data_IF_096230467426
#
_entry.id   IF_096230467426
#
_cell.length_a   1.000
_cell.length_b   1.000
_cell.length_c   1.000
_cell.angle_alpha   90.00
_cell.angle_beta   90.00
_cell.angle_gamma   90.00
#
_symmetry.space_group_name_H-M   'P 1'
#
loop_
_entity.id
_entity.type
_entity.pdbx_description
1 polymer ?
#
# COMPACT_ATOMS: atom_id res chain seq x y z
N UNK A 1 20.41 -5.55 -22.60
CA UNK A 1 20.18 -6.84 -21.70
C UNK A 1 19.59 -6.73 -20.76
N UNK A 2 19.50 -6.09 -19.51
CA UNK A 2 18.00 -5.49 -18.84
C UNK A 2 17.86 -4.34 -18.83
N UNK A 3 18.22 -3.26 -19.40
CA UNK A 3 17.14 -2.60 -19.67
C UNK A 3 16.44 -2.59 -21.23
N UNK A 4 16.68 -3.09 -21.98
CA UNK A 4 15.64 -3.54 -22.98
C UNK A 4 14.71 -4.29 -22.77
N UNK A 5 14.79 -5.09 -21.73
CA UNK A 5 13.76 -5.93 -21.23
C UNK A 5 12.64 -5.36 -20.35
N UNK A 6 12.86 -4.27 -20.06
CA UNK A 6 12.04 -3.24 -18.80
C UNK A 6 11.03 -2.34 -20.08
N UNK A 7 12.06 -1.96 -20.99
CA UNK A 7 11.12 -1.40 -22.41
C UNK A 7 10.26 -2.38 -22.70
N UNK A 8 10.96 -3.28 -23.23
CA UNK A 8 10.03 -4.09 -24.32
C UNK A 8 8.33 -5.02 -22.90
N UNK A 9 8.65 -4.99 -22.03
CA UNK A 9 7.47 -5.14 -21.09
C UNK A 9 6.25 -4.16 -20.85
N UNK A 10 7.37 -3.34 -21.05
CA UNK A 10 5.98 -2.05 -20.72
C UNK A 10 5.40 -1.31 -22.25
N UNK A 11 6.30 -1.46 -23.48
CA UNK A 11 6.07 -1.39 -24.68
C UNK A 11 4.78 -2.44 -24.77
N UNK A 12 5.10 -3.53 -24.54
CA UNK A 12 3.75 -4.79 -24.53
C UNK A 12 2.44 -4.47 -24.19
N UNK A 13 2.85 -3.95 -22.32
CA UNK A 13 1.49 -3.78 -21.34
C UNK A 13 0.67 -2.59 -22.74
N UNK A 14 1.81 -1.38 -22.80
CA UNK A 14 1.13 0.29 -23.65
C UNK A 14 0.30 -0.60 -25.20
N UNK A 15 1.26 -2.03 -25.91
CA UNK A 15 0.73 -2.55 -26.97
C UNK A 15 -0.66 -2.86 -27.06
N UNK A 16 -0.59 -3.69 -25.43
CA UNK A 16 -2.29 -4.74 -25.36
C UNK A 16 -3.42 -3.37 -24.88
N UNK A 17 -2.77 -2.36 -24.32
CA UNK A 17 -3.81 -1.58 -23.77
C UNK A 17 -4.48 -0.67 -25.46
N UNK A 18 -3.48 -0.40 -26.18
CA UNK A 18 -3.19 -0.30 -27.46
C UNK A 18 -4.72 -0.52 -28.31
N UNK A 19 -4.82 -1.95 -28.34
CA UNK A 19 -5.66 -2.86 -29.16
C UNK A 19 -7.34 -2.61 -28.14
N UNK A 20 -7.57 -1.96 -27.36
CA UNK A 20 -8.27 -1.82 -27.37
C UNK A 20 -9.45 -0.62 -28.44
N UNK A 21 -10.20 -1.03 -28.76
CA UNK A 21 -10.61 0.02 -30.52
C UNK A 21 -11.41 1.30 -29.74
N UNK A 22 -11.36 1.18 -28.98
CA UNK A 22 -12.34 2.83 -28.64
C UNK A 22 -10.90 3.78 -28.50
N UNK A 23 -9.21 3.98 -28.68
CA UNK A 23 -8.92 5.09 -28.56
C UNK A 23 -9.24 6.70 -29.20
N UNK A 24 -10.47 6.92 -28.21
CA UNK A 24 -10.78 8.78 -28.86
C UNK A 24 -9.43 9.97 -28.37
N UNK A 25 -8.45 9.97 -28.95
CA UNK A 25 -7.59 11.28 -28.42
C UNK A 25 -6.50 10.88 -27.55
N UNK A 26 -5.98 9.59 -27.68
CA UNK A 26 -5.14 8.97 -26.99
C UNK A 26 -5.23 8.57 -25.55
N UNK A 27 -6.78 8.60 -24.82
CA UNK A 27 -7.43 8.12 -24.33
C UNK A 27 -7.56 7.00 -23.98
N UNK A 28 -7.65 6.03 -22.44
CA UNK A 28 -7.83 4.55 -22.48
C UNK A 28 -9.16 4.69 -22.26
N UNK A 29 -10.79 3.85 -23.65
CA UNK A 29 -11.52 3.49 -22.91
C UNK A 29 -12.22 2.65 -21.96
N UNK A 30 -12.58 3.45 -21.05
CA UNK A 30 -12.52 2.66 -19.72
C UNK A 30 -14.05 1.36 -19.20
N UNK A 31 -14.92 1.41 -20.31
CA UNK A 31 -15.74 0.65 -20.62
C UNK A 31 -15.37 -0.51 -20.77
N UNK A 32 -14.56 -0.50 -22.04
CA UNK A 32 -14.16 -1.46 -23.35
C UNK A 32 -12.85 -1.95 -22.00
N UNK A 33 -12.22 -1.33 -21.34
CA UNK A 33 -10.79 -1.84 -20.36
C UNK A 33 -11.92 -2.79 -19.33
N UNK A 34 -13.15 -2.40 -19.00
CA UNK A 34 -13.82 -3.59 -18.23
C UNK A 34 -14.47 -4.21 -18.72
N UNK A 35 -14.85 -4.49 -19.82
CA UNK A 35 -15.15 -5.58 -20.54
C UNK A 35 -14.02 -6.51 -21.11
N UNK A 36 -13.45 -6.19 -21.17
CA UNK A 36 -12.00 -7.03 -22.16
C UNK A 36 -11.49 -7.67 -20.70
N UNK A 37 -11.35 -6.98 -19.35
CA UNK A 37 -11.04 -8.12 -18.32
C UNK A 37 -11.93 -9.04 -18.04
N UNK A 38 -13.26 -8.38 -18.17
CA UNK A 38 -14.39 -9.44 -18.11
C UNK A 38 -14.54 -11.14 -19.09
N UNK A 39 -14.24 -10.36 -20.07
CA UNK A 39 -14.59 -11.73 -21.34
C UNK A 39 -13.35 -12.14 -21.62
N UNK A 40 -12.15 -11.57 -21.10
CA UNK A 40 -10.71 -12.06 -21.30
C UNK A 40 -10.03 -12.52 -20.34
N UNK A 41 -8.89 -13.24 -20.16
CA UNK A 41 -8.08 -13.10 -18.88
C UNK A 41 -6.76 -11.76 -19.50
N UNK A 42 -7.63 -10.37 -19.69
CA UNK A 42 -6.72 -9.41 -19.53
C UNK A 42 -6.22 -9.02 -17.76
N UNK A 43 -7.37 -9.02 -17.32
CA UNK A 43 -7.15 -8.72 -16.07
C UNK A 43 -6.58 -10.26 -15.41
N UNK A 44 -5.98 -11.13 -15.94
CA UNK A 44 -5.49 -12.68 -15.27
C UNK A 44 -4.08 -12.26 -16.34
N UNK A 45 -3.29 -10.88 -16.52
CA UNK A 45 -2.22 -11.31 -17.62
C UNK A 45 -1.15 -10.66 -16.63
N UNK A 46 0.24 -10.21 -17.42
CA UNK A 46 1.44 -10.53 -16.43
C UNK A 46 1.06 -9.97 -15.50
N UNK A 47 2.28 -9.59 -14.41
CA UNK A 47 2.31 -8.72 -13.46
C UNK A 47 2.20 -7.49 -13.40
N UNK A 48 2.91 -6.68 -14.47
CA UNK A 48 3.49 -5.77 -14.81
C UNK A 48 1.53 -4.87 -15.61
N UNK A 49 1.28 -5.68 -16.58
CA UNK A 49 -0.36 -5.47 -17.12
C UNK A 49 -1.00 -5.27 -16.10
N UNK A 50 -1.47 -6.33 -15.03
CA UNK A 50 -2.30 -6.38 -13.78
C UNK A 50 -1.67 -5.38 -13.30
N UNK A 51 -0.94 -4.52 -12.36
CA UNK A 51 -0.71 -3.46 -11.83
C UNK A 51 -1.09 -2.33 -12.61
N UNK A 52 -1.38 -1.96 -14.02
CA UNK A 52 -1.61 -1.43 -14.71
C UNK A 52 -2.88 -1.34 -14.79
N UNK A 53 -3.65 -2.14 -15.51
CA UNK A 53 -5.06 -2.49 -15.37
C UNK A 53 -5.79 -1.81 -14.07
N UNK A 54 -5.20 -2.42 -12.81
CA UNK A 54 -5.32 -2.28 -11.39
C UNK A 54 -5.44 -0.65 -10.98
N UNK A 55 -4.58 -0.33 -11.23
CA UNK A 55 -4.24 1.51 -10.88
C UNK A 55 -5.82 2.07 -11.96
N UNK A 56 -5.61 1.38 -13.31
CA UNK A 56 -6.46 1.97 -14.15
C UNK A 56 -8.12 2.16 -13.47
N UNK A 57 -8.45 0.96 -13.09
CA UNK A 57 -9.68 0.66 -12.59
C UNK A 57 -9.58 1.24 -11.27
N UNK A 58 -9.11 1.27 -10.71
CA UNK A 58 -8.76 2.04 -9.26
C UNK A 58 -8.88 4.01 -9.43
N UNK A 59 -8.85 4.13 -10.63
CA UNK A 59 -8.60 5.45 -10.74
C UNK A 59 -7.45 6.38 -10.09
N UNK A 60 -6.47 5.28 -10.07
CA UNK A 60 -5.19 6.21 -9.67
C UNK A 60 -4.41 6.74 -10.54
N UNK A 61 -4.44 6.34 -11.82
CA UNK A 61 -3.66 6.16 -13.10
C UNK A 61 -4.97 7.35 -13.96
N UNK A 62 -4.88 8.17 -14.28
CA UNK A 62 -5.23 9.14 -15.73
C UNK A 62 -5.74 7.91 -16.65
N UNK A 63 -7.01 7.97 -17.76
CA UNK A 63 -6.99 7.29 -18.95
C UNK A 63 -5.84 7.98 -20.05
N UNK A 64 -5.27 8.77 -20.20
CA UNK A 64 -3.93 9.04 -20.98
C UNK A 64 -2.87 8.55 -20.05
N UNK A 65 -2.13 7.66 -21.25
CA UNK A 65 -1.15 7.32 -20.89
C UNK A 65 0.08 8.04 -20.65
N UNK A 66 0.10 9.28 -21.34
CA UNK A 66 1.39 10.26 -21.20
C UNK A 66 1.33 11.05 -20.49
N UNK A 67 0.62 11.04 -19.17
CA UNK A 67 0.37 12.31 -17.98
C UNK A 67 0.76 11.14 -16.92
N UNK A 68 1.09 9.56 -17.02
CA UNK A 68 1.02 8.18 -15.90
C UNK A 68 2.57 8.77 -15.13
N UNK A 69 3.76 9.22 -16.08
CA UNK A 69 4.90 9.47 -14.77
C UNK A 69 4.57 10.84 -14.62
N UNK A 70 4.30 11.92 -14.58
CA UNK A 70 4.14 12.90 -14.05
C UNK A 70 2.95 12.67 -12.17
N UNK A 71 2.07 12.37 -13.06
CA UNK A 71 0.78 11.59 -12.05
C UNK A 71 1.59 10.75 -10.92
N UNK A 72 2.05 9.83 -11.38
CA UNK A 72 2.52 8.85 -10.21
C UNK A 72 3.32 9.92 -9.56
N UNK A 73 4.64 10.41 -10.41
CA UNK A 73 5.83 10.83 -9.83
C UNK A 73 5.19 12.27 -8.70
N UNK A 74 4.19 12.89 -8.73
CA UNK A 74 3.51 13.97 -7.80
C UNK A 74 2.74 13.12 -6.78
N UNK A 75 1.89 11.87 -6.97
CA UNK A 75 0.97 11.46 -5.44
C UNK A 75 1.85 10.80 -4.92
N UNK A 76 2.73 10.06 -5.00
CA UNK A 76 3.85 9.58 -4.48
C UNK A 76 5.08 10.17 -3.84
N UNK A 77 5.21 11.45 -3.88
CA UNK A 77 5.84 12.55 -3.70
C UNK A 77 4.60 12.54 -2.50
N UNK A 78 3.53 13.41 -2.82
CA UNK A 78 2.72 13.65 -1.72
C UNK A 78 2.19 12.72 -1.06
N UNK A 79 2.26 11.37 -1.15
CA UNK A 79 2.42 10.35 -0.04
C UNK A 79 3.34 10.55 1.42
N UNK A 80 4.96 10.38 0.23
CA UNK A 80 5.69 10.46 1.24
C UNK A 80 5.79 11.73 2.17
N UNK A 81 5.80 13.15 1.56
CA UNK A 81 5.65 14.07 2.40
C UNK A 81 4.35 13.53 3.51
N UNK A 82 2.86 13.50 3.37
CA UNK A 82 2.02 12.97 4.03
C UNK A 82 2.06 12.07 5.49
N UNK A 83 2.88 11.36 4.53
CA UNK A 83 3.58 10.16 5.38
C UNK A 83 4.89 10.13 6.82
N UNK A 84 5.40 11.21 6.30
CA UNK A 84 6.60 11.90 6.99
C UNK A 84 5.95 13.15 7.77
N UNK A 85 4.81 13.68 7.64
CA UNK A 85 3.95 14.34 8.91
C UNK A 85 3.50 13.85 10.17
N UNK A 86 2.74 12.63 9.00
CA UNK A 86 1.46 11.85 9.95
C UNK A 86 2.14 10.97 11.21
N UNK A 87 2.91 10.17 10.71
CA UNK A 87 3.84 9.09 11.43
C UNK A 87 4.81 9.93 12.71
N UNK A 88 5.91 11.12 12.26
CA UNK A 88 6.19 11.80 13.02
C UNK A 88 5.30 12.35 14.20
N UNK A 89 4.29 12.52 13.81
CA UNK A 89 3.47 13.48 14.85
C UNK A 89 2.92 12.83 15.54
N UNK A 90 2.31 11.67 15.03
CA UNK A 90 2.30 10.10 15.85
C UNK A 90 2.79 9.58 17.01
N UNK A 91 4.06 9.91 16.04
CA UNK A 91 5.49 8.78 17.72
C UNK A 91 6.13 10.00 18.23
N UNK A 92 6.23 11.23 17.84
CA UNK A 92 6.55 12.18 18.78
C UNK A 92 5.61 12.27 19.80
N UNK A 93 4.06 12.75 19.60
CA UNK A 93 2.78 13.06 19.98
C UNK A 93 3.02 11.25 21.51
N UNK A 94 3.61 10.29 21.02
CA UNK A 94 3.62 9.01 21.55
C UNK A 94 4.92 9.16 22.58
N UNK A 95 5.94 9.40 22.12
CA UNK A 95 6.74 9.44 23.04
C UNK A 95 7.51 10.52 23.80
N UNK A 96 6.28 11.82 23.47
CA UNK A 96 6.19 12.97 24.19
C UNK A 96 5.17 12.49 25.47
N UNK A 97 4.24 11.99 25.29
CA UNK A 97 2.87 11.31 26.45
C UNK A 97 3.80 10.40 27.39
N UNK A 98 4.49 9.64 27.32
CA UNK A 98 5.35 8.83 27.96
C UNK A 98 6.67 9.67 28.48
N UNK A 99 7.11 10.83 27.93
CA UNK A 99 8.08 11.14 28.49
C UNK A 99 7.59 12.17 29.90
N UNK A 100 6.12 12.62 29.75
CA UNK A 100 5.48 13.57 30.48
C UNK A 100 5.05 12.47 31.81
N UNK A 101 4.61 10.97 30.99
CA UNK A 101 4.17 10.07 31.84
C UNK A 101 5.61 9.78 32.86
N UNK A 102 6.65 9.29 32.48
CA UNK A 102 8.02 8.97 33.29
C UNK A 102 8.20 10.31 34.22
N UNK A 103 7.76 11.54 33.27
CA UNK A 103 8.67 12.66 34.78
C UNK A 103 7.40 12.61 35.76
N UNK A 104 6.14 12.37 35.67
CA UNK A 104 5.07 12.29 36.41
C UNK A 104 5.29 11.12 37.38
N UNK A 105 5.84 10.26 37.09
CA UNK A 105 6.24 8.84 37.91
C UNK A 105 7.31 8.69 38.91
N UNK A 106 7.31 9.82 39.14
CA UNK A 106 7.94 9.89 40.54
C UNK A 106 7.37 9.44 41.98
N UNK A 107 5.87 8.74 41.53
CA UNK A 107 5.46 7.72 42.00
C UNK A 107 4.30 6.76 41.40
N UNK A 108 4.69 5.25 42.10
CA UNK A 108 4.18 4.05 41.68
C UNK A 108 2.91 4.49 41.04
N UNK A 109 2.39 4.58 39.19
CA UNK A 109 1.21 4.17 38.91
C UNK A 109 1.40 4.49 37.34
N UNK A 110 1.39 3.82 36.61
CA UNK A 110 0.96 3.93 34.81
C UNK A 110 0.68 5.26 34.29
N UNK A 111 1.55 5.64 33.31
CA UNK A 111 1.65 6.78 32.44
C UNK A 111 0.12 7.07 32.20
N UNK A 112 -0.60 8.85 32.12
CA UNK A 112 -1.56 9.08 32.34
C UNK A 112 -1.95 8.90 30.44
N UNK A 113 -2.34 8.37 30.04
CA UNK A 113 -2.59 7.79 28.61
C UNK A 113 -4.23 8.96 28.23
N UNK A 114 -3.81 9.82 27.41
CA UNK A 114 -4.59 10.44 26.98
C UNK A 114 -5.60 9.23 25.82
N UNK A 115 -7.23 10.37 26.10
CA UNK A 115 -8.01 9.34 24.74
C UNK A 115 -7.64 8.89 23.65
N UNK A 116 -7.18 10.17 23.40
CA UNK A 116 -6.11 10.04 21.46
C UNK A 116 -5.09 8.72 21.81
N UNK A 117 -4.13 8.96 22.50
CA UNK A 117 -3.26 7.92 22.58
C UNK A 117 -4.21 6.74 22.82
N UNK A 118 -4.84 6.27 23.80
CA UNK A 118 -5.69 5.03 23.96
C UNK A 118 -5.73 4.42 22.35
N UNK A 119 -6.71 5.23 21.90
CA UNK A 119 -7.63 4.98 20.25
C UNK A 119 -6.54 5.05 18.88
N UNK A 120 -5.22 5.88 19.33
CA UNK A 120 -4.24 5.11 18.56
C UNK A 120 -3.44 3.82 18.95
N UNK A 121 -3.38 3.36 20.16
CA UNK A 121 -3.14 2.25 20.78
C UNK A 121 -3.87 1.18 20.34
N UNK A 122 -5.34 1.19 20.38
CA UNK A 122 -6.32 0.38 20.03
C UNK A 122 -5.79 0.40 18.33
N UNK A 123 -6.43 1.33 17.80
CA UNK A 123 -6.07 0.99 16.17
C UNK A 123 -4.77 0.62 15.80
N UNK A 124 -3.68 0.40 16.28
CA UNK A 124 -2.49 -0.23 16.06
C UNK A 124 -2.09 -1.71 16.37
N UNK A 125 -3.17 -2.00 17.77
CA UNK A 125 -3.35 -3.08 17.83
C UNK A 125 -4.07 -4.05 16.92
N UNK A 126 -5.03 -3.68 16.88
CA UNK A 126 -6.18 -4.20 15.85
C UNK A 126 -5.44 -4.27 14.59
N UNK A 127 -5.01 -3.15 13.71
CA UNK A 127 -3.57 -3.61 12.45
C UNK A 127 -3.14 -4.67 12.49
N UNK A 128 -2.25 -4.54 13.99
CA UNK A 128 -1.24 -5.41 13.66
C UNK A 128 -1.58 -6.69 14.18
N UNK A 129 -2.65 -7.13 14.86
CA UNK A 129 -3.23 -8.86 15.20
C UNK A 129 -3.34 -9.01 13.94
N UNK A 130 -4.40 -8.08 12.72
CA UNK A 130 -4.86 -8.46 11.82
C UNK A 130 -3.42 -8.87 10.13
N UNK A 131 -2.73 -7.63 10.34
CA UNK A 131 -1.68 -8.00 9.15
C UNK A 131 -1.04 -9.03 9.61
N UNK A 132 -0.54 -8.94 10.82
CA UNK A 132 0.41 -10.50 11.35
C UNK A 132 -0.50 -11.96 10.79
N UNK A 133 -2.12 -11.97 10.53
CA UNK A 133 -2.81 -12.66 10.39
C UNK A 133 -3.08 -13.26 8.68
N UNK A 134 -2.61 -11.83 8.52
CA UNK A 134 -2.74 -11.57 6.82
C UNK A 134 -2.09 -12.90 6.35
N UNK A 135 -1.71 -14.11 5.28
CA UNK A 135 -1.47 -15.29 4.95
C UNK A 135 -0.79 -14.35 3.61
N UNK A 136 0.49 -13.90 3.45
CA UNK A 136 0.16 -13.79 2.42
C UNK A 136 1.26 -14.46 0.97
N UNK A 137 1.78 -15.69 2.09
CA UNK A 137 2.35 -16.85 1.44
C UNK A 137 1.02 -17.52 0.17
N UNK A 138 0.16 -16.99 0.07
CA UNK A 138 -0.62 -17.77 -1.12
C UNK A 138 -0.14 -16.52 -2.13
N UNK A 139 -0.06 -15.84 -2.09
CA UNK A 139 0.42 -15.09 -3.28
C UNK A 139 1.52 -15.24 -3.61
N UNK A 140 2.52 -15.87 -2.82
CA UNK A 140 4.24 -16.26 -2.82
C UNK A 140 4.98 -17.53 -3.58
N UNK A 141 3.80 -18.14 -4.20
CA UNK A 141 4.33 -19.85 -4.62
C UNK A 141 5.23 -19.66 -5.58
N UNK A 142 5.29 -18.94 -6.56
CA UNK A 142 6.06 -18.60 -7.74
C UNK A 142 7.72 -17.66 -7.93
N UNK A 143 7.85 -17.35 -6.94
CA UNK A 143 9.09 -16.23 -7.28
C UNK A 143 10.01 -16.14 -5.78
N UNK A 144 11.28 -16.57 -6.53
CA UNK A 144 12.64 -16.94 -5.62
C UNK A 144 12.54 -15.50 -5.35
N UNK A 145 12.20 -14.55 -5.65
CA UNK A 145 12.96 -13.28 -5.29
C UNK A 145 12.30 -12.69 -3.95
N UNK A 146 10.27 -12.94 -3.96
CA UNK A 146 10.02 -12.52 -2.85
C UNK A 146 9.92 -13.54 -2.08
N UNK A 147 10.22 -14.84 -2.01
CA UNK A 147 10.55 -15.32 -1.16
C UNK A 147 11.53 -14.79 -0.51
N UNK A 148 12.95 -14.34 -0.98
CA UNK A 148 14.14 -13.99 -0.12
C UNK A 148 13.47 -12.44 0.44
N UNK A 149 12.70 -11.85 0.06
CA UNK A 149 11.89 -10.29 0.63
C UNK A 149 11.40 -11.02 2.11
N UNK A 150 10.42 -11.76 2.18
CA UNK A 150 9.93 -12.42 3.32
C UNK A 150 10.64 -13.02 4.68
N UNK A 151 12.29 -13.06 4.01
CA UNK A 151 13.17 -13.45 4.96
C UNK A 151 13.60 -12.21 6.09
N UNK A 152 13.51 -11.16 5.19
CA UNK A 152 14.27 -9.55 6.29
C UNK A 152 13.13 -9.39 6.75
N UNK A 153 11.68 -10.38 7.32
CA UNK A 153 10.95 -10.18 8.68
C UNK A 153 11.27 -10.41 9.80
N UNK A 154 12.44 -9.59 10.21
CA UNK A 154 12.49 -9.74 11.97
C UNK A 154 11.58 -8.79 12.46
N UNK A 155 10.49 -9.38 12.71
CA UNK A 155 9.59 -10.04 13.83
C UNK A 155 10.10 -8.44 15.26
N UNK A 156 9.85 -7.22 14.80
CA UNK A 156 9.92 -6.79 16.13
C UNK A 156 9.26 -7.10 17.49
N UNK A 157 10.10 -7.86 18.64
CA UNK A 157 9.56 -8.61 19.76
C UNK A 157 9.84 -7.32 20.68
N UNK A 158 8.43 -7.30 21.42
CA UNK A 158 8.50 -6.73 22.83
C UNK A 158 9.41 -7.50 23.69
N UNK A 159 9.55 -7.19 25.02
CA UNK A 159 10.03 -8.27 26.14
C UNK A 159 9.76 -9.55 26.06
N UNK A 160 8.25 -8.72 25.68
CA UNK A 160 6.85 -10.46 26.73
C UNK A 160 6.82 -11.36 24.69
N UNK A 161 7.60 -10.97 23.95
CA UNK A 161 7.45 -12.07 22.95
C UNK A 161 6.12 -10.87 21.90
N UNK A 162 5.44 -10.71 22.06
CA UNK A 162 4.65 -9.74 21.62
C UNK A 162 5.06 -9.05 20.41
N UNK A 163 4.26 -9.66 19.56
CA UNK A 163 5.08 -8.92 17.82
C UNK A 163 4.30 -7.77 17.26
N UNK A 164 5.43 -6.84 17.20
CA UNK A 164 4.69 -5.39 16.61
C UNK A 164 5.17 -5.25 15.28
N UNK A 165 4.46 -4.39 14.15
CA UNK A 165 4.67 -3.49 13.31
C UNK A 165 5.91 -2.27 13.60
N UNK A 166 6.71 -2.11 12.68
CA UNK A 166 7.28 -1.15 13.10
C UNK A 166 7.05 0.00 11.58
N UNK A 167 5.84 1.02 12.30
CA UNK A 167 5.40 1.94 11.35
C UNK A 167 6.20 3.41 11.08
N UNK A 168 7.13 3.05 11.63
CA UNK A 168 8.18 4.84 11.72
C UNK A 168 9.19 4.00 10.65
N UNK A 169 9.84 3.06 11.05
CA UNK A 169 11.26 2.59 10.31
C UNK A 169 10.83 1.25 9.42
N UNK A 170 10.33 0.87 8.56
CA UNK A 170 9.48 -0.51 8.05
C UNK A 170 10.66 -1.25 7.73
N UNK A 171 10.66 -2.43 7.85
CA UNK A 171 11.83 -2.76 7.55
C UNK A 171 10.95 -4.15 6.77
N UNK A 172 9.92 -4.35 6.90
CA UNK A 172 9.23 -5.81 6.80
C UNK A 172 7.91 -5.43 5.33
N UNK A 173 7.26 -5.97 4.52
CA UNK A 173 6.25 -5.87 4.08
C UNK A 173 5.29 -5.86 5.13
N UNK A 174 4.67 -6.45 5.98
CA UNK A 174 4.16 -5.96 6.93
C UNK A 174 4.04 -5.04 7.88
N UNK A 175 5.16 -4.43 7.99
CA UNK A 175 5.38 -2.98 8.37
C UNK A 175 4.92 -1.97 7.64
N UNK A 176 5.22 -2.26 6.25
CA UNK A 176 4.53 -1.33 5.26
C UNK A 176 3.33 -0.91 5.23
N UNK A 177 2.78 -2.26 5.13
CA UNK A 177 1.16 -2.89 5.21
C UNK A 177 0.29 -2.23 5.95
N UNK A 178 0.85 -2.36 7.72
CA UNK A 178 0.54 -1.58 8.84
C UNK A 178 0.54 0.18 8.82
N UNK A 179 1.61 0.32 8.35
CA UNK A 179 1.89 2.02 7.83
C UNK A 179 0.68 2.31 6.99
N UNK A 180 0.40 1.55 5.63
CA UNK A 180 -0.67 2.22 5.00
C UNK A 180 -2.05 2.01 5.93
N UNK A 181 -2.33 1.04 6.43
CA UNK A 181 -3.71 1.01 7.08
C UNK A 181 -3.76 2.05 8.07
N UNK A 182 -2.61 2.29 8.75
CA UNK A 182 -2.48 3.53 9.87
C UNK A 182 -2.57 4.94 9.03
N UNK A 183 -2.23 5.31 8.39
CA UNK A 183 -2.24 6.89 7.33
C UNK A 183 -3.69 6.85 6.78
N UNK A 184 -3.98 5.91 6.37
CA UNK A 184 -5.39 5.90 5.92
C UNK A 184 -6.73 5.67 6.60
N UNK A 185 -6.72 5.36 7.73
CA UNK A 185 -7.60 5.25 9.52
C UNK A 185 -7.67 6.78 9.56
N UNK A 186 -6.11 7.37 9.67
CA UNK A 186 -5.85 8.41 10.29
C UNK A 186 -6.65 9.96 9.50
N UNK A 187 -6.21 9.48 8.44
CA UNK A 187 -6.80 10.39 7.01
C UNK A 187 -8.11 10.67 7.11
N UNK A 188 -8.81 9.40 7.29
CA UNK A 188 -10.40 9.07 7.14
C UNK A 188 -10.78 8.50 8.87
N UNK A 189 -11.04 9.56 9.34
CA UNK A 189 -11.42 9.32 10.49
C UNK A 189 -13.03 8.84 10.84
N UNK A 190 -13.68 9.18 10.12
CA UNK A 190 -15.33 8.79 9.78
C UNK A 190 -15.38 7.54 9.17
N UNK A 191 -14.52 6.79 8.91
CA UNK A 191 -14.22 5.80 8.26
C UNK A 191 -13.36 4.56 9.28
N UNK A 192 -12.40 5.15 9.78
CA UNK A 192 -11.01 4.36 9.98
C UNK A 192 -11.13 3.12 9.06
N UNK A 193 -10.28 2.38 10.61
CA UNK A 193 -9.55 0.79 9.80
C UNK A 193 -11.07 -0.03 10.27
N UNK A 194 -11.23 -0.67 9.37
CA UNK A 194 -12.05 -1.90 9.32
C UNK A 194 -10.94 -3.34 9.24
N UNK A 195 -11.75 -4.41 9.95
CA UNK A 195 -11.42 -5.40 9.49
C UNK A 195 -11.40 -6.17 8.25
N UNK A 196 -10.86 -6.64 7.59
CA UNK A 196 -10.43 -7.27 6.20
C UNK A 196 -10.31 -6.46 4.98
N UNK A 197 -9.93 -5.09 5.14
CA UNK A 197 -9.19 -4.22 4.56
C UNK A 197 -7.73 -4.55 4.23
N UNK A 198 -7.28 -5.36 5.44
CA UNK A 198 -5.64 -5.66 5.48
C UNK A 198 -5.59 -7.13 4.43
N UNK A 199 -6.53 -7.56 4.04
CA UNK A 199 -6.54 -9.28 2.97
C UNK A 199 -6.38 -7.99 1.23
N UNK A 200 -7.23 -6.97 1.09
CA UNK A 200 -7.30 -6.61 -0.29
C UNK A 200 -6.71 -5.55 -0.38
N UNK A 201 -5.77 -4.81 0.76
CA UNK A 201 -4.50 -4.71 0.49
C UNK A 201 -3.20 -5.11 0.46
N UNK A 202 -3.32 -6.64 0.74
CA UNK A 202 -2.28 -7.93 0.43
C UNK A 202 -1.95 -7.94 -0.62
N UNK A 203 -3.50 -7.47 -1.45
CA UNK A 203 -3.41 -8.24 -3.06
C UNK A 203 -3.16 -7.32 -4.02
N UNK A 204 -3.39 -5.59 -3.70
CA UNK A 204 -2.51 -4.55 -4.49
C UNK A 204 -1.17 -4.67 -4.04
N UNK A 205 -1.35 -4.36 -2.76
CA UNK A 205 0.70 -4.21 -2.38
C UNK A 205 1.73 -5.52 -3.21
N UNK A 206 1.34 -6.18 -2.95
CA UNK A 206 2.48 -7.50 -2.92
C UNK A 206 2.19 -7.50 -5.14
N UNK A 207 0.98 -7.35 -5.95
CA UNK A 207 0.94 -7.27 -7.22
C UNK A 207 2.25 -5.53 -7.55
N UNK A 208 1.97 -4.58 -6.60
CA UNK A 208 2.70 -3.82 -7.27
C UNK A 208 3.94 -3.68 -6.65
N UNK A 209 3.95 -4.44 -5.69
CA UNK A 209 5.68 -4.68 -5.50
C UNK A 209 6.67 -6.03 -6.69
N UNK A 210 5.69 -6.41 -7.02
CA UNK A 210 6.10 -7.11 -8.46
C UNK A 210 6.06 -6.73 -9.55
N UNK A 211 5.51 -5.69 -10.02
CA UNK A 211 5.93 -4.95 -10.90
C UNK A 211 7.10 -3.97 -10.88
N UNK A 212 7.23 -3.47 -9.41
CA UNK A 212 8.38 -2.57 -9.67
C UNK A 212 9.81 -3.49 -9.37
N UNK A 213 9.90 -4.42 -9.05
CA UNK A 213 10.82 -5.81 -9.30
C UNK A 213 11.10 -6.44 -10.57
N UNK A 214 10.14 -6.31 -11.35
CA UNK A 214 10.44 -6.47 -12.85
C UNK A 214 10.88 -5.02 -13.55
N UNK A 215 9.73 -4.65 -13.45
CA UNK A 215 10.17 -2.79 -14.06
C UNK A 215 11.63 -2.33 -13.69
N UNK A 216 12.22 -2.52 -12.48
CA UNK A 216 13.37 -1.54 -12.50
C UNK A 216 14.82 -2.01 -11.81
N UNK A 217 15.72 -2.61 -11.87
CA UNK A 217 16.96 -2.59 -11.00
C UNK A 217 17.07 -2.27 -9.68
N UNK A 218 15.81 -1.40 -9.45
CA UNK A 218 16.00 -0.65 -7.72
C UNK A 218 16.14 -1.64 -6.93
N UNK A 219 16.68 -1.51 -5.65
CA UNK A 219 16.96 -2.37 -4.76
C UNK A 219 15.47 -2.74 -4.17
N UNK A 220 15.37 -3.89 -3.65
CA UNK A 220 14.34 -4.20 -2.89
C UNK A 220 13.38 -3.79 -2.24
N UNK A 221 14.44 -2.52 -1.54
CA UNK A 221 13.44 -1.54 -0.58
C UNK A 221 12.99 -0.19 -1.46
N UNK A 222 13.26 -0.05 -2.59
CA UNK A 222 12.73 1.40 -3.09
C UNK A 222 11.44 0.83 -3.84
N UNK A 223 11.98 -0.51 -4.51
CA UNK A 223 10.86 -1.13 -4.77
C UNK A 223 9.22 -1.14 -4.11
N UNK A 224 9.96 -1.53 -2.70
CA UNK A 224 8.31 -1.32 -1.96
C UNK A 224 8.01 -0.30 -1.07
N UNK A 225 8.81 0.78 -1.66
CA UNK A 225 8.19 1.99 -1.05
C UNK A 225 7.76 2.35 -1.92
N UNK A 226 7.78 2.33 -3.47
CA UNK A 226 7.16 3.12 -4.89
C UNK A 226 5.55 2.11 -4.60
N UNK A 227 5.81 0.74 -4.47
CA UNK A 227 4.54 -0.04 -3.90
C UNK A 227 3.39 0.26 -2.82
N UNK A 228 4.10 0.66 -1.37
CA UNK A 228 3.54 1.15 -0.39
C UNK A 228 2.94 2.31 -1.33
N UNK A 229 3.08 3.30 -1.92
CA UNK A 229 2.40 4.52 -1.86
C UNK A 229 1.53 4.12 -3.10
N UNK A 230 1.54 3.62 -3.96
CA UNK A 230 0.70 3.11 -5.17
C UNK A 230 -0.25 2.01 -4.81
N UNK A 231 -0.48 1.70 -3.17
CA UNK A 231 -0.85 0.81 -2.72
C UNK A 231 -2.06 1.67 -1.84
N UNK A 232 -1.49 2.61 -1.56
CA UNK A 232 -1.76 3.63 -0.32
C UNK A 232 -3.32 4.17 -1.16
N UNK A 233 -2.80 4.72 -2.60
CA UNK A 233 -3.87 4.96 -3.30
C UNK A 233 -4.96 4.73 -4.06
N UNK A 234 -5.08 3.36 -4.30
CA UNK A 234 -5.61 2.52 -4.44
C UNK A 234 -6.19 1.93 -3.94
N UNK A 235 -6.28 1.62 -2.28
CA UNK A 235 -7.18 0.98 -1.27
C UNK A 235 -7.63 2.68 -1.13
N UNK A 236 -7.19 3.62 -1.02
CA UNK A 236 -8.32 4.98 -0.53
C UNK A 236 -9.30 4.98 -1.65
N UNK A 237 -9.12 4.91 -3.11
CA UNK A 237 -10.15 5.01 -3.74
C UNK A 237 -10.57 3.78 -3.61
N UNK A 238 -10.40 2.71 -3.83
CA UNK A 238 -11.38 1.58 -3.30
C UNK A 238 -12.61 1.62 -2.31
N UNK A 239 -11.96 2.18 -1.64
CA UNK A 239 -12.90 2.35 0.01
C UNK A 239 -13.97 3.58 -0.59
N UNK A 240 -12.97 4.52 -0.69
CA UNK A 240 -13.66 5.77 -1.32
C UNK A 240 -15.03 5.59 -2.36
N UNK A 241 -15.02 4.49 -3.24
CA UNK A 241 -15.95 4.16 -4.44
C UNK A 241 -17.11 3.28 -3.29
N UNK A 242 -16.88 1.82 -2.61
CA UNK A 242 -17.93 0.78 -1.37
C UNK A 242 -18.73 2.38 -0.80
N UNK A 243 -18.01 3.04 -0.50
CA UNK A 243 -18.35 3.80 0.76
C UNK A 243 -20.18 5.28 -0.02
N UNK A 244 -19.34 5.41 -1.40
CA UNK A 244 -20.66 5.88 -1.92
C UNK A 244 -21.49 5.47 -2.60
N UNK A 245 -21.45 3.96 -3.03
CA UNK A 245 -22.54 3.46 -3.09
C UNK A 245 -23.63 2.35 -2.00
N UNK A 246 -22.71 2.68 -0.43
CA UNK A 246 -23.77 2.36 0.42
C UNK A 246 -24.90 3.59 0.89
N UNK A 247 -24.80 4.16 0.24
CA UNK A 247 -25.48 5.92 0.97
C UNK A 247 -26.61 6.20 -0.70
N UNK A 248 -26.73 5.77 -1.78
CA UNK A 248 -27.14 5.59 -2.31
C UNK A 248 -28.22 4.29 -2.85
#
# INVERSE_FOLDING_TARGET
GFSEQRHKDFDEVLKVLSTLRGRKGGCINMDELREECLLTNLGLGGPSLRAVVWKLLLGYLPQRSGDWDATLAELRGNYLNERMGFVHDTVVARESAIEVARRSLTREGQPPQTEDVIEVQRLLDQINKDVYRTRPELVWLDDDRMRAMARVSRKFRLGDGTMVIDIVHPTTHFDRMGRILFVYATLNPGLGYVQGMHELLAVMYLLFCQDHLLRSETDSSCAAELAEADAFYCLTNLMAQHHRDMFL
#
